data_IF_818965166059
#
_entry.id   IF_818965166059
#
_cell.length_a   1.000
_cell.length_b   1.000
_cell.length_c   1.000
_cell.angle_alpha   90.00
_cell.angle_beta   90.00
_cell.angle_gamma   90.00
#
_symmetry.space_group_name_H-M   'P 1'
#
loop_
_entity.id
_entity.type
_entity.pdbx_description
1 polymer ?
#
# COMPACT_ATOMS: atom_id res chain seq x y z
N UNK A 1 35.42 -78.97 -39.26
CA UNK A 1 34.40 -79.34 -39.33
C UNK A 1 33.64 -79.56 -38.30
N UNK A 2 32.43 -78.93 -38.57
CA UNK A 2 31.19 -79.08 -38.01
C UNK A 2 30.66 -77.78 -36.99
N UNK A 3 30.08 -76.82 -37.01
CA UNK A 3 29.29 -75.70 -37.00
C UNK A 3 28.36 -76.67 -35.65
N UNK A 4 27.97 -75.85 -35.21
CA UNK A 4 26.28 -75.09 -34.59
C UNK A 4 26.78 -74.94 -32.89
N UNK A 5 25.86 -73.63 -32.87
CA UNK A 5 24.66 -72.87 -32.48
C UNK A 5 24.56 -73.51 -31.33
N UNK A 6 23.70 -72.41 -29.92
CA UNK A 6 22.89 -71.17 -29.77
C UNK A 6 23.20 -70.86 -28.69
N UNK A 7 23.18 -69.21 -28.60
CA UNK A 7 22.49 -68.64 -27.42
C UNK A 7 22.05 -68.79 -25.72
N UNK A 8 22.54 -68.24 -25.24
CA UNK A 8 21.46 -67.55 -23.88
C UNK A 8 22.63 -66.83 -23.33
N UNK A 9 22.65 -65.05 -23.34
CA UNK A 9 21.91 -64.12 -22.65
C UNK A 9 22.05 -64.03 -21.38
N UNK A 10 22.68 -62.81 -20.70
CA UNK A 10 22.98 -62.41 -19.47
C UNK A 10 23.85 -61.55 -19.01
N UNK A 11 23.34 -60.25 -19.90
CA UNK A 11 25.01 -59.28 -19.82
C UNK A 11 25.20 -58.45 -18.14
N UNK A 12 25.93 -58.83 -17.40
CA UNK A 12 26.21 -58.59 -15.72
C UNK A 12 26.96 -56.86 -16.42
N UNK A 13 26.33 -55.99 -15.87
CA UNK A 13 25.66 -54.60 -16.04
C UNK A 13 26.66 -53.82 -14.73
N UNK A 14 27.79 -53.09 -14.60
CA UNK A 14 28.16 -52.31 -13.39
C UNK A 14 27.57 -51.77 -12.44
N UNK A 15 27.73 -51.96 -11.68
CA UNK A 15 26.97 -51.27 -10.63
C UNK A 15 28.51 -50.12 -10.25
N UNK A 16 28.37 -49.02 -10.82
CA UNK A 16 29.05 -47.61 -9.91
C UNK A 16 28.82 -46.67 -10.84
N UNK A 17 27.75 -45.74 -10.06
CA UNK A 17 28.00 -44.22 -9.90
C UNK A 17 26.81 -43.29 -8.76
N UNK A 18 26.94 -42.77 -7.92
CA UNK A 18 26.47 -41.71 -7.30
C UNK A 18 26.13 -40.69 -8.19
N UNK A 19 24.62 -40.08 -7.48
CA UNK A 19 24.91 -38.72 -7.34
C UNK A 19 23.41 -38.72 -6.88
N UNK A 20 22.87 -38.60 -5.51
CA UNK A 20 21.70 -37.53 -5.81
C UNK A 20 21.12 -36.63 -5.84
N UNK A 21 20.69 -36.20 -6.82
CA UNK A 21 20.27 -34.72 -7.36
C UNK A 21 19.48 -34.02 -5.94
N UNK A 22 20.38 -33.27 -4.54
CA UNK A 22 19.65 -32.63 -3.82
C UNK A 22 19.20 -31.82 -4.95
N UNK A 23 17.33 -31.36 -4.85
CA UNK A 23 16.92 -30.13 -4.82
C UNK A 23 17.26 -29.19 -4.07
N UNK A 24 18.13 -28.14 -4.89
CA UNK A 24 18.86 -26.79 -3.72
C UNK A 24 17.22 -26.12 -3.34
N UNK A 25 16.98 -25.92 -1.90
CA UNK A 25 16.50 -25.43 -1.24
C UNK A 25 16.77 -23.91 -1.37
N UNK A 26 15.59 -23.13 -1.70
CA UNK A 26 15.90 -21.61 -2.51
C UNK A 26 16.10 -20.89 -0.40
N UNK A 27 17.42 -20.66 -0.68
CA UNK A 27 17.78 -20.14 0.51
C UNK A 27 16.89 -18.74 0.86
N UNK A 28 16.07 -18.42 1.72
CA UNK A 28 15.15 -17.40 2.12
C UNK A 28 16.82 -16.18 2.45
N UNK A 29 16.70 -15.52 1.60
CA UNK A 29 17.68 -14.17 2.18
C UNK A 29 17.32 -14.03 3.22
N UNK A 30 17.86 -13.68 4.30
CA UNK A 30 17.83 -13.77 5.24
C UNK A 30 18.67 -12.14 5.38
N UNK A 31 17.81 -10.99 5.42
CA UNK A 31 19.05 -9.59 5.33
C UNK A 31 18.89 -8.94 6.64
N UNK A 32 20.52 -8.39 6.92
CA UNK A 32 20.25 -7.31 8.24
C UNK A 32 19.15 -6.46 8.67
N UNK A 33 18.84 -6.25 9.50
CA UNK A 33 18.17 -5.06 9.93
C UNK A 33 18.81 -3.82 10.06
N UNK A 34 20.19 -3.80 10.22
CA UNK A 34 20.79 -2.64 10.48
C UNK A 34 21.54 -1.98 9.20
N UNK A 35 22.22 -3.14 8.25
CA UNK A 35 23.13 -2.83 7.36
C UNK A 35 22.04 -3.15 5.74
N UNK A 36 21.99 -2.13 4.87
CA UNK A 36 21.43 -2.68 3.53
C UNK A 36 22.31 -3.13 2.73
N UNK A 37 21.85 -4.02 1.99
CA UNK A 37 23.20 -4.80 1.23
C UNK A 37 23.13 -4.09 -0.04
N UNK A 38 24.55 -4.15 -1.01
CA UNK A 38 24.68 -3.38 -1.79
C UNK A 38 23.90 -3.23 -2.72
N UNK A 39 23.46 -4.83 -3.19
CA UNK A 39 23.10 -5.21 -4.52
C UNK A 39 21.12 -4.74 -4.15
N UNK A 40 20.85 -4.02 -3.04
CA UNK A 40 19.24 -3.76 -3.09
C UNK A 40 18.80 -2.58 -2.80
N UNK A 41 18.25 -2.10 -3.79
CA UNK A 41 17.28 -0.45 -2.87
C UNK A 41 16.98 -0.69 -2.23
N UNK A 42 16.55 0.27 -1.72
CA UNK A 42 16.49 0.98 0.09
C UNK A 42 14.89 0.52 0.29
N UNK A 43 13.98 0.61 -0.71
CA UNK A 43 12.66 -0.14 -0.79
C UNK A 43 12.54 -1.28 -0.58
N UNK A 44 13.49 -2.28 -1.45
CA UNK A 44 13.05 -3.38 -1.65
C UNK A 44 13.83 -3.89 -0.11
N UNK A 45 15.00 -3.79 0.16
CA UNK A 45 15.33 -4.30 1.43
C UNK A 45 14.17 -4.05 2.35
N UNK A 46 13.65 -2.60 2.53
CA UNK A 46 12.82 -2.60 3.49
C UNK A 46 11.22 -3.29 3.30
N UNK A 47 11.17 -4.17 2.32
CA UNK A 47 9.85 -4.77 1.81
C UNK A 47 10.48 -5.93 2.60
N UNK A 48 11.25 -6.62 2.26
CA UNK A 48 12.25 -7.95 2.49
C UNK A 48 12.70 -7.72 4.42
N UNK A 49 12.84 -7.00 4.81
CA UNK A 49 12.26 -7.15 6.29
C UNK A 49 11.15 -7.43 6.73
N UNK A 50 10.04 -6.36 6.02
CA UNK A 50 8.75 -6.56 6.83
C UNK A 50 8.39 -8.30 6.62
N UNK A 51 8.20 -8.85 5.80
CA UNK A 51 8.59 -10.31 5.31
C UNK A 51 9.27 -11.13 5.84
N UNK A 52 10.19 -10.99 6.43
CA UNK A 52 10.61 -11.77 7.51
C UNK A 52 10.82 -11.75 9.01
N UNK A 53 9.91 -10.14 9.17
CA UNK A 53 9.69 -9.69 10.44
C UNK A 53 8.21 -10.73 10.95
N UNK A 54 7.52 -10.61 9.66
CA UNK A 54 6.16 -11.38 9.69
C UNK A 54 5.87 -12.60 10.02
N UNK A 55 7.28 -13.12 9.64
CA UNK A 55 6.94 -14.91 9.63
C UNK A 55 7.05 -15.25 11.36
N UNK A 56 8.12 -14.32 12.08
CA UNK A 56 8.02 -14.47 13.07
C UNK A 56 6.81 -13.93 14.56
N UNK A 57 6.21 -13.06 13.82
CA UNK A 57 4.77 -12.75 14.68
C UNK A 57 3.77 -13.93 14.72
N UNK A 58 3.26 -13.87 16.36
CA UNK A 58 2.05 -14.77 16.63
C UNK A 58 0.68 -13.85 16.29
N UNK A 59 0.49 -13.37 15.52
CA UNK A 59 -0.61 -12.48 15.78
C UNK A 59 -1.87 -13.34 15.44
N UNK A 60 -2.84 -13.27 16.19
CA UNK A 60 -4.23 -13.96 15.76
C UNK A 60 -5.33 -13.31 14.71
N UNK A 61 -5.80 -14.05 13.53
CA UNK A 61 -5.98 -13.45 12.28
C UNK A 61 -7.82 -13.92 12.04
N UNK A 62 -8.42 -13.22 12.21
CA UNK A 62 -9.59 -13.63 11.53
C UNK A 62 -10.59 -13.13 10.27
N UNK A 63 -10.92 -13.39 9.28
CA UNK A 63 -11.62 -13.28 8.18
C UNK A 63 -12.96 -13.17 8.68
N UNK A 64 -13.55 -11.72 8.41
CA UNK A 64 -14.47 -10.88 8.58
C UNK A 64 -15.38 -11.10 7.06
N UNK A 65 -14.70 -11.12 5.66
CA UNK A 65 -15.76 -10.96 5.06
C UNK A 65 -16.10 -12.38 4.31
N UNK A 66 -16.44 -12.59 3.09
CA UNK A 66 -16.91 -14.04 2.52
C UNK A 66 -16.24 -15.02 1.91
N UNK A 67 -14.69 -14.14 1.33
CA UNK A 67 -14.20 -14.80 0.65
C UNK A 67 -13.15 -15.32 1.41
N UNK A 68 -12.45 -16.78 1.15
CA UNK A 68 -11.44 -17.25 1.95
C UNK A 68 -10.04 -16.44 1.84
N UNK A 69 -10.17 -15.36 0.73
CA UNK A 69 -8.49 -15.49 0.34
C UNK A 69 -8.67 -13.45 0.22
N UNK A 70 -9.07 -13.16 -0.66
CA UNK A 70 -9.72 -12.10 -1.14
C UNK A 70 -10.45 -11.20 0.17
N UNK A 71 -10.01 -10.83 0.87
CA UNK A 71 -11.33 -10.67 1.79
C UNK A 71 -10.70 -9.52 2.78
N UNK A 72 -11.59 -9.23 3.93
CA UNK A 72 -11.28 -8.18 4.91
C UNK A 72 -10.96 -9.05 6.32
N UNK A 73 -9.61 -8.68 6.65
CA UNK A 73 -9.07 -9.76 7.96
C UNK A 73 -8.96 -8.82 8.92
N UNK A 74 -9.14 -8.90 10.42
CA UNK A 74 -9.15 -8.84 11.64
C UNK A 74 -7.79 -9.07 12.18
N UNK A 75 -6.72 -8.60 12.44
CA UNK A 75 -5.66 -9.00 12.87
C UNK A 75 -5.17 -8.79 14.00
N UNK A 76 -5.03 -9.37 14.93
CA UNK A 76 -5.19 -8.79 16.65
C UNK A 76 -3.49 -9.36 16.96
N UNK A 77 -2.83 -8.13 17.19
CA UNK A 77 -1.87 -8.83 18.61
C UNK A 77 -1.55 -8.83 19.75
N UNK A 78 -1.47 -10.27 20.16
CA UNK A 78 -1.89 -11.07 21.44
C UNK A 78 -1.27 -9.99 22.59
N UNK A 79 0.44 -9.74 22.34
CA UNK A 79 1.19 -8.60 23.14
C UNK A 79 0.49 -7.13 23.42
N UNK A 80 -0.11 -6.63 22.85
CA UNK A 80 -0.85 -5.24 23.11
C UNK A 80 -1.71 -4.65 22.73
N UNK A 81 -2.51 -5.82 22.47
CA UNK A 81 -4.40 -6.42 22.32
C UNK A 81 -4.57 -5.29 21.18
N UNK A 82 -3.84 -5.15 20.63
CA UNK A 82 -4.08 -3.72 19.36
C UNK A 82 -5.03 -4.66 18.10
N UNK A 83 -6.12 -3.92 17.82
CA UNK A 83 -6.42 -4.66 16.62
C UNK A 83 -6.58 -3.74 15.02
N UNK A 84 -5.98 -4.97 14.37
CA UNK A 84 -5.68 -3.66 12.65
C UNK A 84 -6.75 -4.69 12.02
N UNK A 85 -7.43 -3.47 11.17
CA UNK A 85 -8.58 -4.05 9.77
C UNK A 85 -7.41 -4.15 8.47
N UNK A 86 -7.23 -5.35 8.12
CA UNK A 86 -6.42 -5.67 6.81
C UNK A 86 -7.37 -6.13 5.56
N UNK A 87 -7.34 -5.38 4.51
CA UNK A 87 -8.24 -5.79 3.09
C UNK A 87 -7.49 -6.35 1.97
N UNK A 88 -7.04 -7.39 2.10
CA UNK A 88 -6.53 -8.64 0.73
C UNK A 88 -7.02 -8.72 -0.51
N UNK A 89 -6.53 -7.88 -1.81
CA UNK A 89 -7.25 -8.03 -2.90
C UNK A 89 -5.76 -8.86 -3.86
N UNK A 90 -4.91 -9.04 -3.64
CA UNK A 90 -3.87 -9.32 -4.11
C UNK A 90 -2.76 -9.51 -3.16
N UNK A 91 -1.42 -10.32 -4.09
CA UNK A 91 -0.46 -10.83 -3.66
C UNK A 91 0.44 -9.66 -3.33
N UNK A 92 0.85 -8.62 -4.44
CA UNK A 92 1.52 -7.51 -4.74
C UNK A 92 1.42 -6.28 -3.33
N UNK A 93 2.83 -5.68 -3.34
CA UNK A 93 2.72 -4.11 -2.68
C UNK A 93 1.86 -3.46 -3.19
N UNK A 94 0.60 -2.69 -2.85
CA UNK A 94 -0.10 -1.76 -3.37
C UNK A 94 -1.33 -2.34 -3.16
N UNK A 95 -1.54 -3.60 -3.47
CA UNK A 95 -2.61 -4.02 -4.19
C UNK A 95 -3.93 -4.36 -3.03
N UNK A 96 -2.84 -4.45 -1.22
CA UNK A 96 -3.73 -4.40 -0.51
C UNK A 96 -3.44 -3.55 0.51
N UNK A 97 -4.75 -3.25 2.10
CA UNK A 97 -4.34 -1.90 2.63
C UNK A 97 -4.55 -2.28 3.78
N UNK A 98 -3.73 -1.71 4.95
CA UNK A 98 -4.01 -2.27 6.40
C UNK A 98 -4.06 -0.79 7.29
N UNK A 99 -5.02 -0.96 8.17
CA UNK A 99 -5.15 0.36 9.04
C UNK A 99 -3.64 0.61 10.19
N UNK A 100 -2.62 -0.04 10.17
CA UNK A 100 -1.69 0.42 11.32
C UNK A 100 -0.61 1.56 10.38
N UNK A 101 -0.92 2.42 11.54
CA UNK A 101 0.41 3.98 10.98
C UNK A 101 1.59 3.64 10.17
N UNK A 102 2.33 2.04 10.44
CA UNK A 102 3.67 2.15 9.29
C UNK A 102 2.97 2.06 7.61
N UNK A 103 2.14 0.97 7.68
CA UNK A 103 1.63 1.25 6.03
C UNK A 103 1.17 2.69 5.79
N UNK A 104 0.72 3.59 6.61
CA UNK A 104 0.16 4.68 6.63
C UNK A 104 1.28 5.55 5.66
N UNK A 105 2.12 5.92 6.59
CA UNK A 105 3.61 6.80 6.49
C UNK A 105 4.09 6.46 5.74
N UNK A 106 4.67 4.84 5.23
CA UNK A 106 5.91 4.06 4.54
C UNK A 106 5.87 4.32 3.32
N UNK A 107 4.93 4.37 2.54
CA UNK A 107 4.76 4.35 1.24
C UNK A 107 5.27 3.13 0.75
N UNK A 108 5.63 1.75 1.21
CA UNK A 108 5.81 0.74 0.48
C UNK A 108 4.82 -0.41 0.16
N UNK A 109 3.53 -0.03 0.42
CA UNK A 109 2.07 -0.34 -0.66
C UNK A 109 2.26 -1.61 0.49
N UNK A 110 3.40 -1.99 1.53
CA UNK A 110 2.69 -3.08 2.40
C UNK A 110 3.58 -2.87 4.15
N UNK A 111 3.07 -3.46 4.89
CA UNK A 111 3.48 -3.45 6.66
C UNK A 111 3.45 -5.34 6.85
N UNK A 112 4.29 -4.75 7.90
CA UNK A 112 4.87 -6.32 8.71
C UNK A 112 3.12 -7.26 8.89
N UNK A 113 1.94 -6.51 8.49
CA UNK A 113 0.47 -7.06 9.30
C UNK A 113 0.05 -7.85 7.93
N UNK A 114 0.33 -7.09 6.65
CA UNK A 114 0.06 -7.22 5.32
C UNK A 114 0.91 -8.53 5.21
N UNK A 115 2.27 -8.47 5.33
CA UNK A 115 3.33 -9.75 5.33
C UNK A 115 2.67 -11.12 5.68
N UNK A 116 2.47 -10.78 7.02
CA UNK A 116 1.55 -11.83 7.74
C UNK A 116 0.61 -12.56 7.27
N UNK A 117 -0.64 -11.55 7.41
CA UNK A 117 -1.60 -12.20 6.20
C UNK A 117 -1.50 -12.97 5.30
N UNK A 118 -0.81 -12.66 4.07
CA UNK A 118 -0.13 -13.16 3.01
C UNK A 118 0.11 -14.45 3.01
N UNK A 119 1.62 -14.45 4.32
CA UNK A 119 2.06 -15.62 4.32
C UNK A 119 1.55 -16.81 4.97
N UNK A 120 0.70 -16.04 6.14
CA UNK A 120 -0.77 -17.22 6.45
C UNK A 120 -1.71 -17.85 5.87
N UNK A 121 -2.26 -16.69 4.42
CA UNK A 121 -3.12 -17.16 3.16
C UNK A 121 -1.99 -17.73 2.25
N UNK A 122 -0.99 -17.90 1.95
CA UNK A 122 -0.77 -18.32 1.18
C UNK A 122 0.18 -20.15 1.93
N UNK A 123 -0.16 -20.38 3.11
CA UNK A 123 -0.14 -21.81 3.29
C UNK A 123 -1.63 -22.57 2.88
N UNK A 124 -2.82 -21.99 2.34
CA UNK A 124 -3.90 -22.70 1.93
C UNK A 124 -3.91 -23.23 0.53
N UNK A 125 -4.50 -24.50 0.83
CA UNK A 125 -4.46 -25.74 -0.75
C UNK A 125 -4.53 -24.61 -1.56
N UNK A 126 -5.34 -23.84 -2.17
CA UNK A 126 -5.77 -23.66 -3.09
C UNK A 126 -5.25 -22.05 -3.05
N UNK A 127 -4.26 -21.67 -2.81
CA UNK A 127 -3.88 -19.99 -2.44
C UNK A 127 -2.93 -19.91 -3.44
N UNK A 128 -2.62 -20.80 -4.41
CA UNK A 128 -1.39 -20.34 -5.44
C UNK A 128 -2.62 -20.28 -6.62
N UNK A 129 -3.33 -20.79 -7.07
CA UNK A 129 -4.21 -20.93 -8.00
C UNK A 129 -5.24 -19.47 -7.78
N UNK A 130 -5.82 -19.44 -6.43
CA UNK A 130 -6.67 -18.05 -6.36
C UNK A 130 -5.56 -17.00 -6.67
N UNK A 131 -4.57 -17.05 -6.50
CA UNK A 131 -3.75 -15.27 -6.67
C UNK A 131 -3.00 -15.41 -8.14
N UNK A 132 -3.41 -16.17 -8.79
CA UNK A 132 -3.14 -16.71 -10.36
C UNK A 132 -3.99 -16.06 -11.12
N UNK A 133 -5.25 -16.81 -10.61
CA UNK A 133 -6.59 -15.95 -11.08
C UNK A 133 -6.92 -14.68 -10.73
N UNK A 134 -7.55 -14.10 -12.08
CA UNK A 134 -8.06 -12.33 -11.94
C UNK A 134 -9.18 -12.73 -11.01
N UNK A 135 -9.45 -12.45 -9.69
CA UNK A 135 -10.49 -12.56 -9.01
C UNK A 135 -11.72 -10.86 -9.07
N UNK A 136 -12.77 -10.88 -9.55
CA UNK A 136 -13.31 -9.74 -9.39
C UNK A 136 -14.61 -9.66 -8.04
N UNK A 137 -14.39 -8.54 -7.24
CA UNK A 137 -15.14 -8.72 -6.19
C UNK A 137 -16.82 -8.10 -6.74
N UNK A 138 -18.00 -8.83 -5.74
CA UNK A 138 -19.37 -8.40 -6.22
C UNK A 138 -19.75 -7.03 -6.07
N UNK A 139 -18.71 -6.29 -5.71
CA UNK A 139 -18.65 -4.59 -5.29
C UNK A 139 -17.49 -3.93 -5.97
N UNK A 140 -17.45 -2.65 -6.24
CA UNK A 140 -16.32 -1.33 -6.52
C UNK A 140 -15.73 -0.90 -5.29
N UNK A 141 -14.58 -1.13 -5.52
CA UNK A 141 -13.54 0.05 -4.56
C UNK A 141 -12.77 1.05 -4.98
N UNK A 142 -12.71 1.82 -4.03
CA UNK A 142 -12.27 2.95 -4.35
C UNK A 142 -11.12 3.24 -2.81
N UNK A 143 -9.49 2.97 -3.72
CA UNK A 143 -8.73 3.15 -2.67
C UNK A 143 -8.04 3.79 -2.65
N UNK A 144 -6.93 4.16 -1.41
CA UNK A 144 -5.57 4.70 -1.70
C UNK A 144 -4.18 3.60 -2.31
N UNK A 145 -3.78 4.26 -3.55
CA UNK A 145 -2.61 3.39 -3.79
C UNK A 145 -1.20 4.14 -3.07
N UNK A 146 -0.30 3.12 -2.38
CA UNK A 146 1.33 3.90 -1.52
C UNK A 146 2.21 3.12 -2.57
N UNK A 147 2.96 4.74 -3.01
CA UNK A 147 3.80 3.87 -3.94
C UNK A 147 4.59 5.51 -4.16
N UNK A 148 5.04 5.76 -4.95
CA UNK A 148 5.97 6.94 -5.35
C UNK A 148 5.31 8.04 -4.54
N UNK A 149 3.93 7.78 -5.44
CA UNK A 149 2.94 9.38 -4.74
C UNK A 149 1.97 8.57 -4.90
N UNK A 150 0.69 9.08 -3.54
CA UNK A 150 -0.33 8.74 -3.11
C UNK A 150 -1.03 8.65 -4.43
N UNK A 151 -1.61 7.72 -4.99
CA UNK A 151 -3.17 7.85 -5.83
C UNK A 151 -4.35 7.62 -5.56
N UNK A 152 -5.31 7.85 -5.72
CA UNK A 152 -6.93 7.71 -5.65
C UNK A 152 -7.00 6.96 -6.29
N UNK A 153 -7.64 5.67 -6.32
CA UNK A 153 -7.11 4.83 -7.67
C UNK A 153 -9.16 3.56 -7.20
N UNK A 154 -9.56 3.31 -8.61
CA UNK A 154 -10.66 2.78 -8.97
C UNK A 154 -10.63 1.45 -8.96
N UNK A 155 -11.05 0.20 -8.30
CA UNK A 155 -10.78 -1.13 -8.26
C UNK A 155 -12.30 -1.72 -8.75
N UNK A 156 -12.65 -2.08 -10.14
CA UNK A 156 -13.81 -2.65 -10.84
C UNK A 156 -14.34 -3.65 -10.19
N UNK A 157 -15.56 -3.71 -9.43
CA UNK A 157 -16.26 -5.07 -9.09
C UNK A 157 -16.77 -6.02 -10.87
N UNK A 158 -17.36 -6.96 -10.13
CA UNK A 158 -18.47 -7.62 -10.79
C UNK A 158 -19.30 -7.26 -11.63
N UNK A 159 -19.90 -7.42 -12.56
CA UNK A 159 -21.08 -6.91 -12.71
C UNK A 159 -21.38 -4.88 -12.86
N UNK A 160 -19.95 -4.56 -12.82
CA UNK A 160 -20.51 -3.34 -12.62
C UNK A 160 -21.05 -2.67 -13.52
N UNK A 161 -22.14 -1.85 -13.25
CA UNK A 161 -23.14 -1.10 -13.93
C UNK A 161 -22.64 -0.01 -15.28
N UNK A 162 -23.26 -0.19 -16.46
CA UNK A 162 -22.68 1.18 -17.50
C UNK A 162 -23.11 2.33 -16.94
N UNK A 163 -23.37 2.67 -16.31
CA UNK A 163 -23.70 3.84 -15.54
C UNK A 163 -22.58 4.67 -15.02
N UNK A 164 -21.99 3.39 -13.83
CA UNK A 164 -20.84 3.38 -13.38
C UNK A 164 -19.41 3.40 -13.92
N UNK A 165 -19.53 3.08 -15.26
CA UNK A 165 -18.52 2.64 -15.81
C UNK A 165 -18.55 3.87 -17.16
N UNK A 166 -19.58 4.64 -17.04
CA UNK A 166 -19.66 6.13 -18.24
C UNK A 166 -19.23 7.00 -16.59
N UNK A 167 -19.49 7.35 -15.61
CA UNK A 167 -18.96 8.15 -14.74
C UNK A 167 -17.30 7.90 -14.47
N UNK A 168 -16.99 6.48 -14.48
CA UNK A 168 -15.58 6.62 -14.38
C UNK A 168 -14.74 7.34 -15.52
N UNK A 169 -15.35 7.37 -16.61
CA UNK A 169 -14.41 8.29 -18.18
C UNK A 169 -14.59 9.24 -17.77
N UNK A 170 -15.85 10.19 -16.45
CA UNK A 170 -15.29 11.75 -16.75
C UNK A 170 -14.61 11.86 -15.55
N UNK A 171 -14.34 10.92 -14.32
CA UNK A 171 -13.05 11.36 -13.12
C UNK A 171 -12.08 10.49 -13.26
N UNK A 172 -12.19 9.66 -13.94
CA UNK A 172 -11.04 7.94 -13.29
C UNK A 172 -10.17 8.63 -15.03
N UNK A 173 -8.68 8.09 -15.00
CA UNK A 173 -7.83 8.15 -16.56
C UNK A 173 -8.69 6.70 -16.73
N UNK A 174 -7.71 5.93 -18.20
CA UNK A 174 -7.28 4.63 -18.28
C UNK A 174 -6.64 3.67 -17.43
N UNK A 175 -6.05 4.32 -16.68
CA UNK A 175 -5.58 4.01 -15.82
C UNK A 175 -6.38 3.49 -14.22
N UNK A 176 -7.63 3.99 -14.55
CA UNK A 176 -8.16 3.81 -13.18
C UNK A 176 -7.61 4.88 -12.00
N UNK A 177 -6.92 5.63 -12.26
CA UNK A 177 -6.57 6.63 -11.26
C UNK A 177 -7.28 7.82 -11.64
N UNK A 178 -7.74 8.73 -10.33
CA UNK A 178 -8.85 10.24 -10.12
C UNK A 178 -7.58 10.92 -10.86
N UNK A 179 -8.49 11.83 -11.86
CA UNK A 179 -8.04 12.96 -12.45
C UNK A 179 -7.65 13.65 -11.58
N UNK A 180 -6.28 14.73 -11.58
CA UNK A 180 -6.02 15.73 -10.86
C UNK A 180 -7.21 17.07 -10.51
N UNK A 181 -7.62 16.99 -11.61
CA UNK A 181 -8.79 18.26 -11.58
C UNK A 181 -9.93 17.85 -10.60
N UNK A 182 -10.10 16.55 -10.45
CA UNK A 182 -11.15 16.17 -9.48
C UNK A 182 -10.74 15.75 -8.43
N UNK A 183 -9.68 16.18 -7.79
CA UNK A 183 -9.40 15.85 -5.77
C UNK A 183 -9.79 16.44 -5.47
N UNK A 184 -9.99 17.77 -5.64
CA UNK A 184 -10.63 18.98 -4.62
C UNK A 184 -11.99 18.64 -4.30
N UNK A 185 -12.67 17.97 -5.71
CA UNK A 185 -14.47 18.13 -5.62
C UNK A 185 -14.35 16.66 -5.83
N UNK A 186 -13.69 15.19 -5.32
CA UNK A 186 -13.96 14.19 -5.23
C UNK A 186 -15.16 13.59 -4.31
N UNK A 187 -15.79 14.50 -3.80
CA UNK A 187 -17.22 14.69 -3.26
C UNK A 187 -18.21 15.02 -4.42
N UNK A 188 -18.16 15.50 -5.35
CA UNK A 188 -19.10 15.59 -6.36
C UNK A 188 -19.17 13.80 -7.00
N UNK A 189 -18.27 13.10 -7.44
CA UNK A 189 -18.22 11.65 -7.58
C UNK A 189 -18.90 10.81 -6.93
N UNK A 190 -18.56 11.12 -5.76
CA UNK A 190 -19.55 9.82 -4.37
C UNK A 190 -20.97 10.13 -4.63
N UNK A 191 -21.47 11.57 -4.60
CA UNK A 191 -22.85 11.84 -4.62
C UNK A 191 -23.28 11.19 -6.26
N UNK A 192 -22.52 11.30 -6.78
CA UNK A 192 -22.97 10.99 -8.59
C UNK A 192 -22.59 9.46 -8.50
N UNK A 193 -22.18 8.58 -7.44
CA UNK A 193 -22.59 7.36 -7.78
C UNK A 193 -23.86 6.80 -7.35
N UNK A 194 -24.35 5.63 -8.74
CA UNK A 194 -25.78 4.98 -8.56
C UNK A 194 -26.02 4.64 -7.30
N UNK A 195 -26.56 5.09 -6.41
CA UNK A 195 -27.33 4.11 -5.30
C UNK A 195 -28.15 2.96 -5.68
N UNK A 196 -28.85 2.83 -5.94
CA UNK A 196 -30.31 1.97 -6.44
C UNK A 196 -29.92 0.78 -7.65
N UNK A 197 -28.51 0.66 -7.75
CA UNK A 197 -28.69 -0.28 -8.80
C UNK A 197 -28.03 -1.59 -8.75
N UNK A 198 -28.39 -2.08 -7.42
CA UNK A 198 -27.61 -3.12 -6.58
C UNK A 198 -26.25 -3.73 -6.59
N UNK A 199 -25.50 -2.32 -7.13
CA UNK A 199 -23.85 -2.65 -6.97
C UNK A 199 -23.14 -1.81 -5.94
N UNK A 200 -22.49 -2.20 -5.15
CA UNK A 200 -22.49 -1.51 -4.08
C UNK A 200 -20.52 -0.89 -4.21
N UNK A 201 -20.33 0.55 -3.76
CA UNK A 201 -19.15 1.00 -4.39
C UNK A 201 -18.74 1.93 -2.99
N UNK A 202 -17.35 1.23 -2.53
CA UNK A 202 -16.87 1.12 -1.06
C UNK A 202 -15.95 1.98 -1.01
N UNK A 203 -15.78 3.10 -0.93
CA UNK A 203 -14.92 4.19 -0.61
C UNK A 203 -13.98 3.96 1.16
N UNK A 204 -12.94 3.66 0.47
CA UNK A 204 -11.91 3.54 1.57
C UNK A 204 -11.56 4.49 2.92
N UNK A 205 -11.48 5.18 4.16
CA UNK A 205 -11.23 5.94 4.69
C UNK A 205 -10.24 6.97 4.88
N UNK A 206 -9.11 6.37 4.10
CA UNK A 206 -7.70 6.43 4.03
C UNK A 206 -7.84 7.53 2.60
N UNK A 207 -8.75 7.46 1.47
CA UNK A 207 -8.77 8.24 0.38
C UNK A 207 -9.36 9.54 1.32
N UNK A 208 -10.69 9.49 1.94
CA UNK A 208 -11.23 10.61 2.21
C UNK A 208 -10.38 11.95 2.98
N UNK A 209 -9.55 11.10 3.98
CA UNK A 209 -8.06 12.22 4.91
C UNK A 209 -7.34 12.64 3.86
N UNK A 210 -7.08 11.50 3.10
CA UNK A 210 -6.14 12.43 1.23
C UNK A 210 -6.78 13.43 0.84
N UNK A 211 -8.09 12.97 0.71
CA UNK A 211 -8.93 14.19 -0.29
C UNK A 211 -9.01 15.62 1.27
N UNK A 212 -9.39 15.45 1.68
CA UNK A 212 -9.08 16.61 2.94
C UNK A 212 -8.02 16.78 3.65
N UNK A 213 -6.87 16.21 2.98
CA UNK A 213 -5.37 17.25 3.27
C UNK A 213 -5.09 18.05 2.17
N UNK A 214 -5.38 17.72 0.93
CA UNK A 214 -5.73 18.35 0.09
C UNK A 214 -6.16 20.03 -0.30
N UNK A 215 -7.45 19.13 0.39
CA UNK A 215 -8.48 20.35 0.67
C UNK A 215 -8.18 21.46 1.22
N UNK A 216 -7.75 21.27 2.48
CA UNK A 216 -7.13 21.60 3.42
C UNK A 216 -5.80 22.90 2.99
N UNK A 217 -5.25 22.26 2.35
CA UNK A 217 -3.83 22.97 1.80
C UNK A 217 -4.25 24.07 0.51
N UNK A 218 -5.19 23.50 -0.37
CA UNK A 218 -5.62 24.63 -1.27
C UNK A 218 -6.36 25.44 -0.73
N UNK A 219 -7.42 25.27 0.60
CA UNK A 219 -8.16 26.82 1.18
C UNK A 219 -6.85 27.43 2.02
N UNK A 220 -5.68 27.03 2.63
CA UNK A 220 -4.80 27.68 3.30
C UNK A 220 -3.84 29.03 2.01
N UNK A 221 -3.78 27.76 0.85
CA UNK A 221 -3.40 28.91 -0.09
C UNK A 221 -3.86 29.93 -0.37
N UNK A 222 -5.22 29.60 -0.27
CA UNK A 222 -6.12 30.61 -0.96
C UNK A 222 -6.42 32.10 -0.14
N UNK A 223 -6.39 31.21 1.67
CA UNK A 223 -5.68 32.80 2.37
C UNK A 223 -5.05 33.38 2.60
N UNK A 224 -3.52 32.70 2.40
CA UNK A 224 -1.99 33.35 2.27
C UNK A 224 -2.34 34.23 1.01
N UNK A 225 -2.83 34.09 -0.24
CA UNK A 225 -2.49 34.83 -1.15
C UNK A 225 -3.87 35.76 -1.53
N UNK A 226 -5.07 36.04 -0.41
CA UNK A 226 -5.72 36.79 -0.17
C UNK A 226 -4.96 37.79 0.80
N UNK A 227 -5.21 37.42 2.23
CA UNK A 227 -4.77 37.98 3.29
C UNK A 227 -3.17 38.46 3.05
N UNK A 228 -2.49 38.14 2.52
CA UNK A 228 -0.70 37.89 2.95
C UNK A 228 -0.53 38.74 1.29
N UNK A 229 -1.01 39.12 0.82
CA UNK A 229 -0.07 39.89 -0.45
C UNK A 229 1.14 40.34 -0.33
N UNK A 230 0.90 40.96 0.56
CA UNK A 230 2.75 42.12 0.65
C UNK A 230 3.58 41.02 1.32
N UNK A 231 3.28 39.59 1.25
CA UNK A 231 4.45 38.51 2.40
C UNK A 231 4.63 39.39 3.52
N UNK A 232 5.80 39.04 4.00
CA UNK A 232 5.88 39.52 5.43
C UNK A 232 5.97 41.01 5.97
N UNK A 233 5.87 41.48 4.40
CA UNK A 233 5.30 43.17 4.56
C UNK A 233 3.85 43.37 5.24
N UNK A 234 2.85 42.45 5.08
CA UNK A 234 1.40 42.38 5.14
C UNK A 234 0.63 43.48 6.64
N UNK A 235 0.08 43.72 6.75
CA UNK A 235 -0.46 44.54 7.55
C UNK A 235 -0.43 43.73 8.89
N UNK A 236 -0.87 42.52 8.48
CA UNK A 236 -1.11 41.72 9.86
C UNK A 236 0.10 41.16 10.81
N UNK A 237 1.25 41.39 10.39
CA UNK A 237 2.40 41.44 11.10
C UNK A 237 2.44 42.39 11.62
N UNK A 238 2.04 43.25 12.12
CA UNK A 238 1.97 44.88 12.79
C UNK A 238 1.53 44.97 14.19
N UNK A 239 0.04 44.29 14.29
CA UNK A 239 -0.93 44.22 14.96
C UNK A 239 -1.04 42.91 16.17
N UNK A 240 -0.41 41.70 15.25
CA UNK A 240 -0.19 39.96 16.20
C UNK A 240 0.27 40.16 17.37
N UNK A 241 1.05 40.71 17.39
CA UNK A 241 2.27 40.76 18.41
C UNK A 241 1.96 42.11 19.28
N UNK A 242 2.21 42.13 20.29
CA UNK A 242 2.95 43.08 21.02
C UNK A 242 4.18 43.44 21.12
N UNK A 243 5.00 42.60 20.73
CA UNK A 243 6.53 42.67 20.22
C UNK A 243 6.77 42.56 18.76
N UNK A 244 7.74 43.36 18.11
CA UNK A 244 8.24 43.68 16.70
C UNK A 244 8.83 42.09 16.25
N UNK A 245 8.28 41.55 15.54
CA UNK A 245 9.03 40.18 14.90
C UNK A 245 10.28 40.57 13.64
N UNK A 246 11.80 39.65 13.85
CA UNK A 246 12.42 40.39 12.69
C UNK A 246 12.19 39.80 11.71
N UNK A 247 12.56 39.77 10.98
CA UNK A 247 12.50 39.39 9.09
C UNK A 247 12.11 38.31 9.23
N UNK A 248 13.38 37.57 9.50
CA UNK A 248 13.41 35.83 9.75
C UNK A 248 12.52 35.33 10.46
N UNK A 249 11.53 35.80 11.38
CA UNK A 249 10.46 35.15 12.23
C UNK A 249 9.16 35.25 11.33
N UNK A 250 8.89 36.41 10.62
CA UNK A 250 8.29 36.97 9.68
C UNK A 250 8.14 35.54 8.73
N UNK A 251 8.94 35.20 7.95
CA UNK A 251 9.14 34.32 7.01
C UNK A 251 9.36 33.08 7.54
N UNK A 252 9.28 32.78 9.15
CA UNK A 252 9.44 31.33 9.19
C UNK A 252 7.94 31.16 9.79
N UNK A 253 7.27 32.04 10.14
CA UNK A 253 6.05 31.97 10.42
C UNK A 253 5.03 32.26 9.09
N UNK A 254 5.25 32.63 8.10
CA UNK A 254 5.11 32.64 6.63
C UNK A 254 4.86 31.44 6.21
N UNK A 255 6.22 30.95 6.06
CA UNK A 255 6.19 29.28 5.96
C UNK A 255 5.77 28.00 6.61
N UNK A 256 5.53 28.30 7.68
CA UNK A 256 4.93 27.73 8.86
C UNK A 256 3.57 27.39 8.53
N UNK A 257 2.98 28.66 7.99
CA UNK A 257 1.66 28.57 7.21
C UNK A 257 1.15 27.66 6.12
N UNK A 258 2.47 28.61 5.15
CA UNK A 258 2.07 28.05 3.89
C UNK A 258 2.32 26.45 3.51
N UNK A 259 3.22 25.67 4.58
CA UNK A 259 3.17 24.43 4.49
C UNK A 259 2.37 23.71 5.24
N UNK A 260 1.53 23.90 6.00
CA UNK A 260 1.01 23.28 7.21
C UNK A 260 1.23 22.49 8.10
N UNK A 261 2.32 21.78 7.72
CA UNK A 261 3.18 21.13 8.71
C UNK A 261 4.77 21.33 8.33
N UNK A 262 5.44 21.83 9.42
CA UNK A 262 6.95 22.00 9.06
C UNK A 262 7.38 21.58 10.89
N UNK A 263 9.04 21.24 10.15
CA UNK A 263 9.56 20.86 11.50
C UNK A 263 10.48 22.47 11.61
N UNK A 264 10.19 22.74 12.91
CA UNK A 264 11.36 23.89 13.06
C UNK A 264 12.38 23.47 13.55
N UNK A 265 13.63 23.58 13.51
CA UNK A 265 14.86 22.80 14.06
C UNK A 265 15.48 24.39 14.50
N UNK A 266 15.88 24.25 15.94
CA UNK A 266 16.67 25.33 16.51
C UNK A 266 18.00 24.71 16.69
N UNK A 267 19.02 25.34 15.98
CA UNK A 267 20.62 25.73 16.10
C UNK A 267 21.38 25.96 17.21
N UNK A 268 20.21 26.64 18.31
CA UNK A 268 20.68 26.29 19.30
C UNK A 268 20.52 25.09 20.79
N UNK A 269 19.42 24.51 20.05
CA UNK A 269 19.32 23.39 20.50
C UNK A 269 18.34 23.37 21.84
N UNK A 270 17.80 24.33 21.54
CA UNK A 270 16.42 24.77 22.97
C UNK A 270 15.35 24.15 22.54
N UNK A 271 14.98 23.36 21.01
CA UNK A 271 14.15 22.27 20.94
C UNK A 271 14.11 21.86 19.60
#
# INVERSE_FOLDING_TARGET
>A
MKSAIRKKSGSNKQDKKDTKKQKKKTIKLKVSKTHKPDNLGLEEWQRILRKQFAEQQNFKLINRGFHPIFSDFSLTNPETEKTYKISIRGDKPGNNVCSCPDFRINNLGTCKHIEFTLFKLKKRRDAKKAFTETHSLPFSEIYLHYGLKREIRFREGKDAPTSLKTLLKKFFNTDKVLKDEHLLNFSQFLNSVPQNNGHEVRCHDDVMSFVAEHQDSAHREKIVKTKLKGGIKSPIFKNILKTELYQYQKEGALFAVKAGRCLIGDDMGLG
#
